data_IF_326597515573
#
_entry.id   IF_326597515573
#
_cell.length_a   1.000
_cell.length_b   1.000
_cell.length_c   1.000
_cell.angle_alpha   90.00
_cell.angle_beta   90.00
_cell.angle_gamma   90.00
#
_symmetry.space_group_name_H-M   'P 1'
#
loop_
_entity.id
_entity.type
_entity.pdbx_description
1 polymer ?
#
# COMPACT_ATOMS: atom_id res chain seq x y z
N UNK A 1 -7.05 11.65 9.96
CA UNK A 1 -7.85 11.47 9.64
C UNK A 1 -7.94 9.80 9.49
N UNK A 2 -9.31 9.17 9.97
CA UNK A 2 -8.61 7.01 9.80
C UNK A 2 -9.54 6.90 8.71
N UNK A 3 -8.39 5.78 7.97
CA UNK A 3 -9.14 5.25 6.63
C UNK A 3 -8.92 3.50 6.71
N UNK A 4 -10.00 3.12 6.45
CA UNK A 4 -9.81 1.43 6.55
C UNK A 4 -9.23 1.28 4.89
N UNK A 5 -8.16 0.35 5.49
CA UNK A 5 -7.47 -0.28 3.92
C UNK A 5 -7.81 -1.49 4.30
N UNK A 6 -8.00 -2.50 3.18
CA UNK A 6 -8.72 -3.60 3.00
C UNK A 6 -7.53 -4.28 1.96
N UNK A 7 -6.74 -5.10 2.10
CA UNK A 7 -6.49 -6.25 1.09
C UNK A 7 -7.07 -7.42 1.18
N UNK A 8 -7.05 -8.03 0.06
CA UNK A 8 -7.84 -9.40 -0.53
C UNK A 8 -6.86 -10.15 -1.29
N UNK A 9 -6.07 -11.15 -0.49
CA UNK A 9 -5.11 -11.99 -0.79
C UNK A 9 -5.24 -12.76 -2.11
N UNK A 10 -4.36 -12.54 -3.06
CA UNK A 10 -4.37 -13.64 -4.30
C UNK A 10 -4.42 -14.84 -4.51
N UNK A 11 -4.71 -15.54 -3.42
CA UNK A 11 -4.45 -16.81 -3.24
C UNK A 11 -6.37 -16.88 -3.44
N UNK A 12 -7.13 -16.23 -3.02
CA UNK A 12 -8.69 -15.72 -2.60
C UNK A 12 -9.23 -16.65 -4.14
N UNK A 13 -10.36 -17.55 -4.26
CA UNK A 13 -10.80 -17.93 -5.27
C UNK A 13 -11.58 -17.37 -6.26
N UNK A 14 -11.43 -17.09 -7.50
CA UNK A 14 -12.46 -15.78 -8.24
C UNK A 14 -13.42 -15.85 -7.19
N UNK A 15 -14.42 -16.79 -7.29
CA UNK A 15 -15.93 -16.65 -6.73
C UNK A 15 -15.78 -16.06 -5.62
N UNK A 16 -14.89 -16.68 -4.43
CA UNK A 16 -14.98 -15.62 -3.41
C UNK A 16 -14.58 -14.11 -3.61
N UNK A 17 -13.43 -14.14 -4.37
CA UNK A 17 -12.87 -12.47 -4.62
C UNK A 17 -13.60 -11.52 -5.19
N UNK A 18 -14.78 -11.93 -5.79
CA UNK A 18 -15.84 -11.07 -6.37
C UNK A 18 -16.48 -10.91 -5.41
N UNK A 19 -17.08 -11.48 -4.49
CA UNK A 19 -17.60 -11.24 -3.13
C UNK A 19 -17.10 -10.49 -2.27
N UNK A 20 -16.05 -10.77 -1.76
CA UNK A 20 -14.91 -9.66 -1.25
C UNK A 20 -14.80 -8.47 -1.55
N UNK A 21 -14.61 -8.36 -3.22
CA UNK A 21 -14.53 -6.82 -3.40
C UNK A 21 -15.93 -6.39 -3.16
N UNK A 22 -16.64 -6.69 -3.65
CA UNK A 22 -18.26 -6.43 -3.38
C UNK A 22 -18.26 -5.46 -1.89
N UNK A 23 -17.95 -6.66 -0.83
CA UNK A 23 -18.53 -5.64 0.66
C UNK A 23 -17.17 -5.02 0.97
N UNK A 24 -16.16 -5.32 0.28
CA UNK A 24 -15.28 -4.14 0.81
C UNK A 24 -14.85 -2.53 -0.08
N UNK A 25 -15.63 -2.86 -1.46
CA UNK A 25 -16.40 -1.73 -1.77
C UNK A 25 -17.26 -0.92 -1.11
N UNK A 26 -18.49 -1.55 -0.20
CA UNK A 26 -19.18 -0.74 0.36
C UNK A 26 -18.49 -0.12 1.79
N UNK A 27 -17.62 -0.86 2.06
CA UNK A 27 -16.81 -0.38 3.32
C UNK A 27 -15.72 -0.03 3.59
N UNK A 28 -14.71 0.53 2.88
CA UNK A 28 -13.04 0.38 2.54
C UNK A 28 -12.89 1.96 1.93
N UNK A 29 -12.24 2.54 2.44
CA UNK A 29 -11.71 3.64 1.90
C UNK A 29 -10.65 3.42 0.64
N UNK A 30 -10.02 2.57 1.01
CA UNK A 30 -8.71 1.74 0.41
C UNK A 30 -8.66 0.42 0.16
N UNK A 31 -8.55 -0.19 -1.35
CA UNK A 31 -8.71 -1.75 -1.13
C UNK A 31 -6.86 -1.77 -1.93
N UNK A 32 -6.75 -2.75 -1.72
CA UNK A 32 -5.17 -3.26 -2.16
C UNK A 32 -5.74 -4.45 -2.76
N UNK A 33 -5.33 -4.89 -4.05
CA UNK A 33 -5.05 -6.17 -5.23
C UNK A 33 -3.82 -6.36 -5.22
N UNK A 34 -2.98 -6.86 -4.03
CA UNK A 34 -1.50 -7.20 -4.96
C UNK A 34 -0.79 -6.19 -4.83
N UNK A 35 -0.37 -5.53 -5.81
CA UNK A 35 0.21 -4.35 -6.43
C UNK A 35 -0.76 -2.85 -6.43
N UNK A 36 -1.80 -3.13 -6.86
CA UNK A 36 -2.59 -2.55 -7.50
C UNK A 36 -3.70 -1.53 -5.97
N UNK A 37 -3.72 -0.67 -6.14
CA UNK A 37 -4.95 -0.05 -4.90
C UNK A 37 -5.54 1.09 -5.75
N UNK A 38 -6.48 0.59 -5.44
CA UNK A 38 -7.87 1.30 -5.58
C UNK A 38 -8.99 2.25 -4.28
N UNK A 39 -8.96 3.42 -4.72
CA UNK A 39 -9.32 3.84 -3.56
C UNK A 39 -10.90 5.07 -3.79
N UNK A 40 -11.55 4.79 -2.99
CA UNK A 40 -13.10 5.43 -3.22
C UNK A 40 -13.25 6.98 -2.95
N UNK A 41 -12.28 7.63 -2.51
CA UNK A 41 -12.39 8.68 -2.07
C UNK A 41 -11.57 9.89 -3.06
N UNK A 42 -10.20 9.63 -3.41
CA UNK A 42 -9.64 10.38 -4.13
C UNK A 42 -9.37 9.62 -5.74
N UNK A 43 -9.75 10.46 -6.66
CA UNK A 43 -9.14 10.32 -7.99
C UNK A 43 -7.82 10.21 -8.26
N UNK A 44 -7.05 9.61 -7.02
CA UNK A 44 -5.62 9.46 -7.47
C UNK A 44 -5.57 7.93 -7.09
N UNK A 45 -4.92 7.02 -8.23
CA UNK A 45 -4.24 6.14 -8.20
C UNK A 45 -3.13 5.37 -7.19
N UNK A 46 -2.96 5.14 -6.06
CA UNK A 46 -2.29 5.10 -5.48
C UNK A 46 -1.10 4.21 -5.76
N UNK A 47 -0.20 4.31 -5.64
CA UNK A 47 1.34 3.07 -6.63
C UNK A 47 1.95 2.80 -5.21
N UNK A 48 1.76 1.12 -5.56
CA UNK A 48 2.56 0.77 -4.25
C UNK A 48 4.00 0.04 -4.69
N UNK A 49 4.77 0.46 -4.00
CA UNK A 49 6.00 -0.32 -4.26
C UNK A 49 6.42 -1.56 -3.00
N UNK A 50 6.96 -2.43 -3.48
CA UNK A 50 6.89 -3.50 -2.97
C UNK A 50 8.36 -3.39 -2.63
N UNK A 51 9.08 -3.01 -2.54
CA UNK A 51 10.67 -3.26 -2.64
C UNK A 51 10.97 -1.74 -2.04
N UNK A 52 12.12 -1.32 -1.38
CA UNK A 52 12.47 0.26 -1.58
C UNK A 52 13.38 0.57 -2.55
N UNK A 53 12.63 1.74 -3.59
CA UNK A 53 13.27 2.23 -4.84
C UNK A 53 13.52 3.86 -4.49
N UNK A 54 14.61 4.40 -3.66
CA UNK A 54 14.43 5.55 -3.84
C UNK A 54 14.42 6.35 -5.01
N UNK A 55 14.53 6.05 -6.11
CA UNK A 55 14.73 6.75 -7.58
C UNK A 55 13.20 6.51 -7.59
N UNK A 56 12.19 5.49 -8.00
CA UNK A 56 11.36 5.37 -8.21
C UNK A 56 9.92 6.20 -7.60
N UNK A 57 10.86 6.17 -5.87
CA UNK A 57 9.56 7.09 -5.15
C UNK A 57 9.73 8.66 -5.34
N UNK A 58 10.85 9.10 -5.73
CA UNK A 58 11.82 10.64 -6.28
C UNK A 58 10.64 10.70 -7.48
N UNK A 59 11.13 9.81 -8.45
CA UNK A 59 10.05 10.01 -9.63
C UNK A 59 8.71 10.54 -9.61
N UNK A 60 7.95 9.05 -8.69
CA UNK A 60 6.36 9.32 -8.38
C UNK A 60 6.11 10.45 -7.82
N UNK A 61 7.00 11.01 -7.14
CA UNK A 61 6.76 11.96 -6.23
C UNK A 61 6.42 13.34 -7.03
N UNK A 62 7.82 13.64 -7.89
CA UNK A 62 7.88 14.39 -9.16
C UNK A 62 6.72 15.01 -10.07
N UNK A 63 5.84 13.74 -10.33
CA UNK A 63 4.71 13.60 -10.90
C UNK A 63 3.35 13.77 -10.02
N UNK A 64 3.57 13.75 -8.89
CA UNK A 64 2.54 13.97 -7.74
C UNK A 64 1.31 12.78 -8.02
N UNK A 65 2.38 11.90 -7.98
CA UNK A 65 1.27 10.30 -7.89
C UNK A 65 1.51 10.43 -6.41
N UNK A 66 0.37 9.73 -5.44
CA UNK A 66 0.56 9.41 -4.41
C UNK A 66 1.63 7.32 -4.19
N UNK A 67 1.72 7.83 -3.47
CA UNK A 67 3.08 6.62 -3.31
C UNK A 67 2.79 5.83 -1.94
N UNK A 68 2.51 4.37 -1.99
CA UNK A 68 2.68 3.56 -0.75
C UNK A 68 4.02 2.83 -0.85
N UNK A 69 4.84 2.45 0.30
CA UNK A 69 6.02 1.61 0.26
C UNK A 69 5.61 0.39 1.15
N UNK A 70 5.60 -0.98 0.79
CA UNK A 70 5.29 -1.96 1.71
C UNK A 70 7.10 -2.44 2.07
N UNK A 71 6.76 -2.91 3.09
CA UNK A 71 8.43 -3.27 3.94
C UNK A 71 8.14 -4.58 4.70
N UNK A 72 8.62 -5.43 5.03
CA UNK A 72 8.34 -7.00 5.62
C UNK A 72 9.73 -6.78 6.82
N UNK A 73 8.89 -6.09 7.96
CA UNK A 73 10.48 -5.67 9.40
C UNK A 73 10.49 -6.80 9.72
N UNK A 74 11.54 -7.85 9.68
CA UNK A 74 12.42 -8.45 10.25
C UNK A 74 13.70 -7.67 11.01
N UNK A 75 14.12 -6.47 11.18
CA UNK A 75 14.88 -6.23 11.98
C UNK A 75 15.28 -4.84 11.73
N UNK A 76 16.17 -4.11 12.57
CA UNK A 76 16.91 -2.45 12.33
C UNK A 76 17.12 -2.11 11.00
N UNK A 77 17.50 -2.67 10.21
CA UNK A 77 17.14 -2.18 8.56
C UNK A 77 16.09 -2.19 7.85
N UNK A 78 15.42 -2.49 7.82
CA UNK A 78 13.99 -2.91 7.20
C UNK A 78 13.12 -0.90 8.59
N UNK A 79 13.65 -1.22 9.30
CA UNK A 79 12.97 0.16 10.21
C UNK A 79 13.89 0.86 9.37
N UNK A 80 14.85 1.29 9.50
CA UNK A 80 15.85 2.03 8.68
C UNK A 80 15.36 2.40 7.69
N UNK A 81 15.02 1.67 6.54
CA UNK A 81 13.94 1.31 5.27
C UNK A 81 12.71 2.12 5.34
N UNK A 82 12.13 1.79 6.07
CA UNK A 82 10.38 2.50 6.12
C UNK A 82 11.20 4.14 6.76
N UNK A 83 12.27 4.74 7.04
CA UNK A 83 12.51 5.57 7.91
C UNK A 83 12.63 7.30 6.58
N UNK A 84 13.88 6.43 5.63
CA UNK A 84 14.11 6.81 4.49
C UNK A 84 13.09 6.54 3.93
N UNK A 85 11.70 5.76 3.87
CA UNK A 85 10.49 6.09 2.69
C UNK A 85 10.37 7.43 2.92
N UNK A 86 10.25 7.59 4.56
CA UNK A 86 8.77 8.63 4.57
C UNK A 86 9.94 9.97 4.51
N UNK A 87 10.97 9.92 5.19
CA UNK A 87 12.18 11.37 4.67
C UNK A 87 12.36 11.55 2.98
N UNK A 88 11.75 10.86 2.03
CA UNK A 88 11.25 10.82 0.45
C UNK A 88 9.98 10.99 0.22
N UNK A 89 9.08 11.07 1.32
CA UNK A 89 7.43 12.00 0.83
C UNK A 89 7.00 10.53 0.47
N UNK A 90 7.00 9.67 0.86
CA UNK A 90 6.07 8.03 0.31
C UNK A 90 4.52 9.16 1.57
N UNK A 91 3.74 9.11 0.94
CA UNK A 91 1.80 9.33 1.53
C UNK A 91 1.73 7.73 2.21
N UNK A 92 2.05 7.02 1.81
CA UNK A 92 1.51 5.16 2.94
C UNK A 92 2.82 4.67 3.28
N UNK A 93 3.33 4.17 4.44
CA UNK A 93 3.85 2.95 4.42
C UNK A 93 3.44 1.63 5.24
N UNK A 94 3.26 0.63 4.70
CA UNK A 94 2.88 -0.64 5.19
C UNK A 94 3.75 -1.70 5.83
N UNK A 95 3.62 -1.57 7.06
CA UNK A 95 4.84 -2.65 7.96
C UNK A 95 3.38 -3.79 7.84
N UNK A 96 4.26 -4.73 7.71
CA UNK A 96 4.45 -6.08 8.38
C UNK A 96 5.30 -6.67 9.18
N UNK A 97 4.94 -6.53 10.02
CA UNK A 97 6.06 -6.76 11.64
C UNK A 97 5.45 -8.34 11.86
N UNK A 98 6.94 -9.52 11.28
CA UNK A 98 6.28 -10.42 11.38
C UNK A 98 6.92 -11.08 13.04
N UNK A 99 7.35 -10.01 13.59
CA UNK A 99 8.30 -10.83 14.87
C UNK A 99 7.68 -9.63 16.18
N UNK A 100 6.87 -9.05 15.97
CA UNK A 100 6.01 -8.14 16.81
C UNK A 100 5.90 -8.96 18.22
#
# INVERSE_FOLDING_TARGET
MKELWVEIAQTVSPSEKDTLLKLANERADVLLEGTQVHNRSSEGDIHVLNSFDASAIKRLKSENKKVALRIDIKGKEDENTAVKAAELSADYIILNCLDW
#
